data_IF_053864242145
#
_entry.id   IF_053864242145
#
_cell.length_a   1.000
_cell.length_b   1.000
_cell.length_c   1.000
_cell.angle_alpha   90.00
_cell.angle_beta   90.00
_cell.angle_gamma   90.00
#
_symmetry.space_group_name_H-M   'P 1'
#
loop_
_entity.id
_entity.type
_entity.pdbx_description
1 polymer ?
#
# COMPACT_ATOMS: atom_id res chain seq x y z
N UNK A 1 -17.53 6.27 -12.06
CA UNK A 1 -16.29 6.57 -11.77
C UNK A 1 -15.41 6.23 -11.98
N UNK A 2 -14.26 6.15 -12.77
CA UNK A 2 -13.12 5.79 -13.05
C UNK A 2 -12.25 5.96 -11.67
N UNK A 3 -12.00 5.22 -10.98
CA UNK A 3 -11.30 5.89 -9.92
C UNK A 3 -9.38 5.43 -10.27
N UNK A 4 -8.60 6.48 -10.25
CA UNK A 4 -7.26 6.47 -10.96
C UNK A 4 -6.07 5.99 -9.71
N UNK A 5 -5.55 5.06 -10.08
CA UNK A 5 -4.58 4.33 -9.39
C UNK A 5 -3.60 5.77 -8.44
N UNK A 6 -3.52 6.93 -9.02
CA UNK A 6 -2.63 8.20 -8.53
C UNK A 6 -3.66 8.36 -7.62
N UNK A 7 -4.83 8.53 -7.46
CA UNK A 7 -5.74 9.35 -6.77
C UNK A 7 -5.69 8.96 -5.52
N UNK A 8 -5.93 7.41 -5.52
CA UNK A 8 -5.88 6.92 -4.12
C UNK A 8 -4.57 6.24 -3.87
N UNK A 9 -3.34 6.48 -4.28
CA UNK A 9 -2.39 6.56 -4.05
C UNK A 9 -2.03 7.47 -2.86
N UNK A 10 -2.54 8.87 -3.61
CA UNK A 10 -1.89 9.99 -2.54
C UNK A 10 -3.24 10.36 -1.49
N UNK A 11 -4.44 10.05 -1.87
CA UNK A 11 -5.24 9.78 -0.57
C UNK A 11 -5.11 8.88 0.23
N UNK A 12 -4.12 7.55 0.26
CA UNK A 12 -3.59 6.72 0.85
C UNK A 12 -2.36 7.21 2.06
N UNK A 13 -1.76 8.35 1.39
CA UNK A 13 -0.41 9.09 1.81
C UNK A 13 -1.04 10.35 2.42
N UNK A 14 -1.74 10.99 2.24
CA UNK A 14 -2.21 12.00 2.57
C UNK A 14 -3.15 11.62 4.33
N UNK A 15 -3.95 10.32 4.27
CA UNK A 15 -4.98 10.05 5.42
C UNK A 15 -4.16 8.89 6.28
N UNK A 16 -3.00 8.19 5.17
CA UNK A 16 -2.17 7.38 6.45
C UNK A 16 -0.69 7.10 6.36
N UNK A 17 -0.10 7.83 7.21
CA UNK A 17 1.46 8.46 7.00
C UNK A 17 2.08 7.34 7.09
N UNK A 18 1.41 5.98 7.39
CA UNK A 18 2.34 4.68 7.58
C UNK A 18 2.51 4.47 5.90
N UNK A 19 1.49 4.71 5.13
CA UNK A 19 1.64 4.17 3.68
C UNK A 19 2.43 5.01 2.80
N UNK A 20 2.96 6.71 3.39
CA UNK A 20 3.84 7.10 2.70
C UNK A 20 5.68 6.63 3.31
N UNK A 21 5.55 6.79 4.47
CA UNK A 21 6.58 6.06 5.39
C UNK A 21 7.26 4.80 4.67
N UNK A 22 5.96 3.96 4.86
CA UNK A 22 6.67 2.51 4.03
C UNK A 22 6.98 2.43 2.23
N UNK A 23 6.37 3.73 1.54
CA UNK A 23 6.30 3.78 0.47
C UNK A 23 5.64 3.10 -0.73
N UNK A 24 4.34 2.75 -0.16
CA UNK A 24 3.34 2.45 -0.72
C UNK A 24 2.99 2.94 -2.06
N UNK A 25 2.73 2.07 -3.18
CA UNK A 25 1.86 2.16 -4.39
C UNK A 25 1.12 1.62 -5.33
N UNK A 26 0.26 2.27 -5.34
CA UNK A 26 -1.30 1.64 -6.30
C UNK A 26 -0.65 1.37 -7.82
N UNK A 27 -0.77 -0.09 -7.71
CA UNK A 27 -0.29 -0.76 -9.40
C UNK A 27 -1.57 -1.19 -10.19
N UNK A 28 -2.89 -1.66 -9.36
CA UNK A 28 -4.19 -1.35 -10.38
C UNK A 28 -5.04 -1.39 -9.00
N UNK A 29 -6.09 -0.75 -9.81
CA UNK A 29 -7.53 -0.76 -9.12
C UNK A 29 -8.90 -1.39 -10.28
N UNK A 30 -9.73 -1.93 -9.75
CA UNK A 30 -10.74 -2.81 -10.68
C UNK A 30 -12.13 -3.31 -9.67
N UNK A 31 -12.70 -3.47 -10.85
CA UNK A 31 -14.35 -5.07 -10.27
C UNK A 31 -13.61 -5.74 -9.76
N UNK A 32 -12.13 -6.13 -9.74
CA UNK A 32 -11.26 -7.44 -9.23
C UNK A 32 -10.86 -7.80 -8.42
N UNK A 33 -9.94 -6.39 -7.99
CA UNK A 33 -9.47 -5.91 -6.93
C UNK A 33 -8.49 -4.62 -6.92
N UNK A 34 -7.63 -4.68 -5.77
CA UNK A 34 -6.95 -4.30 -5.52
C UNK A 34 -4.76 -4.58 -5.25
N UNK A 35 -3.92 -3.91 -6.14
CA UNK A 35 -2.69 -4.11 -5.91
C UNK A 35 -1.97 -3.09 -5.91
N UNK A 36 -1.49 -3.82 -4.33
CA UNK A 36 -0.62 -2.25 -3.25
C UNK A 36 0.86 -2.90 -3.77
N UNK A 37 1.87 -2.09 -3.55
CA UNK A 37 3.01 -2.23 -4.04
C UNK A 37 4.25 -1.80 -2.62
N UNK A 38 4.94 -2.17 -2.38
CA UNK A 38 5.69 -1.59 -1.10
C UNK A 38 7.31 -2.02 -1.77
N UNK A 39 8.20 -0.66 -1.66
CA UNK A 39 10.21 -1.26 -1.66
C UNK A 39 10.14 -1.64 -0.41
N UNK A 40 11.66 -3.04 -0.51
CA UNK A 40 11.84 -3.60 0.43
C UNK A 40 12.78 -2.31 1.15
N UNK A 41 13.56 -1.78 0.57
CA UNK A 41 14.38 -0.68 1.62
C UNK A 41 14.04 0.38 2.51
N UNK A 42 12.72 0.34 2.95
CA UNK A 42 12.23 1.31 4.28
C UNK A 42 11.39 0.27 4.73
N UNK A 43 10.99 -0.69 4.40
CA UNK A 43 10.40 -2.60 4.82
C UNK A 43 11.04 -3.24 5.34
N UNK A 44 12.44 -3.01 5.72
CA UNK A 44 13.51 -4.60 5.71
C UNK A 44 13.40 -4.78 7.26
N UNK A 45 13.75 -5.85 7.14
CA UNK A 45 14.33 -6.16 8.73
C UNK A 45 15.41 -6.59 8.70
N UNK A 46 16.32 -6.95 10.31
CA UNK A 46 17.59 -7.19 10.67
C UNK A 46 17.70 -8.54 9.85
N UNK A 47 16.96 -9.36 8.80
CA UNK A 47 17.50 -10.45 8.05
C UNK A 47 17.34 -9.71 6.78
N UNK A 48 17.59 -8.84 6.40
CA UNK A 48 17.60 -8.34 4.94
C UNK A 48 16.44 -8.80 3.88
N UNK A 49 15.16 -9.23 5.19
CA UNK A 49 13.83 -9.42 4.43
C UNK A 49 13.01 -8.67 4.57
N UNK A 50 11.29 -8.62 4.20
CA UNK A 50 10.31 -7.80 4.66
C UNK A 50 9.88 -7.78 5.96
N UNK A 51 9.63 -6.83 6.84
CA UNK A 51 9.57 -6.73 8.01
C UNK A 51 8.08 -7.29 7.92
N UNK A 52 7.34 -8.61 9.42
CA UNK A 52 6.31 -8.52 9.69
C UNK A 52 5.25 -7.65 9.84
N UNK A 53 5.83 -6.35 10.50
CA UNK A 53 4.82 -5.62 10.51
C UNK A 53 4.15 -4.76 9.38
N UNK A 54 5.64 -4.64 8.35
CA UNK A 54 5.53 -3.99 7.13
C UNK A 54 4.37 -4.90 5.87
N UNK A 55 4.78 -6.30 6.13
CA UNK A 55 4.08 -7.39 5.09
C UNK A 55 2.38 -7.07 5.57
N UNK A 56 1.88 -6.90 6.31
CA UNK A 56 0.87 -7.28 7.46
C UNK A 56 0.16 -5.85 7.24
N UNK A 57 0.88 -4.66 7.39
CA UNK A 57 0.62 -3.22 6.98
C UNK A 57 0.18 -3.14 5.35
N UNK A 58 0.81 -3.88 4.57
CA UNK A 58 0.77 -3.42 3.24
C UNK A 58 -0.75 -4.69 2.98
N UNK A 59 -0.78 -5.92 3.57
CA UNK A 59 -1.63 -6.70 3.41
C UNK A 59 -3.00 -6.38 3.69
N UNK A 60 -3.32 -5.56 4.81
CA UNK A 60 -4.31 -4.68 5.50
C UNK A 60 -4.91 -3.48 5.02
N UNK A 61 -3.63 -2.31 4.17
CA UNK A 61 -4.07 -1.91 3.78
C UNK A 61 -4.93 -1.85 2.29
N UNK A 62 -4.20 -2.89 1.12
CA UNK A 62 -4.64 -3.30 0.37
C UNK A 62 -6.52 -3.71 0.80
N UNK A 63 -6.79 -4.63 1.54
CA UNK A 63 -7.84 -4.70 1.98
C UNK A 63 -8.56 -4.07 1.79
N UNK A 64 -8.09 -2.68 2.85
CA UNK A 64 -9.33 -1.41 3.47
C UNK A 64 -9.61 -0.75 2.17
N UNK A 65 -8.33 -0.78 1.04
CA UNK A 65 -8.18 0.01 -0.35
C UNK A 65 -9.69 -0.35 -1.11
N UNK A 66 -9.61 -1.85 -0.92
CA UNK A 66 -11.01 -2.25 -1.58
C UNK A 66 -12.53 -2.15 -1.39
N UNK A 67 -12.41 -1.56 0.05
CA UNK A 67 -13.63 -0.85 0.82
C UNK A 67 -14.28 0.75 1.20
N UNK A 68 -13.28 1.09 0.30
CA UNK A 68 -12.94 2.48 -0.66
C UNK A 68 -14.20 2.82 -1.29
#
# INVERSE_FOLDING_TARGET
>A
MSVSCTDVEQYLHEHIPLSKAMAVSVSSIDSSGVILSAPLQPNINHRSTVFGGSISAVSVLSAWTLVL
#
